data_IF_587887939275
#
_entry.id   IF_587887939275
#
_cell.length_a   1.000
_cell.length_b   1.000
_cell.length_c   1.000
_cell.angle_alpha   90.00
_cell.angle_beta   90.00
_cell.angle_gamma   90.00
#
_symmetry.space_group_name_H-M   'P 1'
#
loop_
_entity.id
_entity.type
_entity.pdbx_description
1 polymer ?
#
# COMPACT_ATOMS: atom_id res chain seq x y z
N UNK A 1 0.70 13.24 -6.93
CA UNK A 1 -0.34 11.74 -7.28
C UNK A 1 -0.92 11.64 -5.66
N UNK A 2 -2.42 11.46 -5.65
CA UNK A 2 -2.49 11.44 -4.14
C UNK A 2 -2.06 10.02 -4.20
N UNK A 3 -1.29 9.92 -3.14
CA UNK A 3 -0.76 8.93 -2.68
C UNK A 3 -1.02 8.70 -1.18
N UNK A 4 -1.16 7.61 -0.82
CA UNK A 4 -1.00 7.36 1.02
C UNK A 4 -0.29 6.03 1.61
N UNK A 5 0.15 6.09 3.00
CA UNK A 5 0.74 5.34 3.15
C UNK A 5 0.45 4.33 3.96
N UNK A 6 0.68 2.73 3.94
CA UNK A 6 0.19 1.56 4.79
C UNK A 6 2.03 1.51 5.58
N UNK A 7 1.16 1.91 7.41
CA UNK A 7 2.79 1.44 8.13
C UNK A 7 2.39 0.43 9.08
N UNK A 8 2.87 -0.51 9.19
CA UNK A 8 2.45 -1.64 10.00
C UNK A 8 3.57 -1.30 11.74
N UNK A 9 3.07 -1.26 12.56
CA UNK A 9 3.77 -1.76 13.83
C UNK A 9 4.26 -3.02 13.89
N UNK A 10 3.94 -4.00 13.28
CA UNK A 10 4.75 -5.77 12.99
C UNK A 10 5.67 -5.34 12.08
N UNK A 11 7.04 -5.58 12.37
CA UNK A 11 7.87 -5.87 11.64
C UNK A 11 7.46 -7.34 10.65
N UNK A 12 7.32 -7.11 9.07
CA UNK A 12 7.35 -8.00 7.98
C UNK A 12 8.51 -8.13 7.36
N UNK A 13 8.83 -9.06 7.08
CA UNK A 13 9.77 -9.05 5.99
C UNK A 13 9.39 -8.56 4.25
N UNK A 14 10.57 -8.18 3.66
CA UNK A 14 10.41 -8.20 2.12
C UNK A 14 9.72 -9.18 1.46
N UNK A 15 10.67 -10.30 1.50
CA UNK A 15 9.58 -11.68 0.53
C UNK A 15 8.47 -11.92 1.35
N UNK A 16 8.34 -12.20 2.32
CA UNK A 16 6.86 -12.37 3.07
C UNK A 16 5.86 -11.07 2.45
N UNK A 17 6.10 -9.78 2.32
CA UNK A 17 5.69 -8.73 1.56
C UNK A 17 5.12 -8.52 0.62
N UNK A 18 5.83 -9.73 -0.47
CA UNK A 18 6.21 -9.78 -1.70
C UNK A 18 4.92 -10.60 -2.22
N UNK A 19 5.25 -12.17 -1.24
CA UNK A 19 3.88 -12.85 -1.00
C UNK A 19 2.62 -12.44 -1.21
N UNK A 20 2.35 -11.54 -0.18
CA UNK A 20 0.97 -11.28 0.18
C UNK A 20 0.25 -10.25 -1.31
N UNK A 21 1.34 -9.68 -1.43
CA UNK A 21 0.70 -8.80 -2.62
C UNK A 21 0.86 -9.26 -4.03
N UNK A 22 1.68 -10.05 -4.25
CA UNK A 22 0.64 -11.31 -5.26
C UNK A 22 -0.27 -12.13 -5.20
N UNK A 23 -0.18 -12.67 -3.59
CA UNK A 23 -1.53 -13.89 -3.82
C UNK A 23 -2.89 -12.37 -3.57
N UNK A 24 -2.68 -11.78 -3.34
CA UNK A 24 -3.94 -10.73 -3.47
C UNK A 24 -4.13 -10.14 -5.00
N UNK A 25 -3.22 -9.94 -6.12
CA UNK A 25 -3.16 -9.40 -6.71
C UNK A 25 -3.61 -10.69 -7.99
N UNK A 26 -3.54 -11.88 -7.59
CA UNK A 26 -3.76 -13.02 -8.32
C UNK A 26 -5.22 -13.31 -8.42
N UNK A 27 -5.54 -13.25 -6.80
CA UNK A 27 -7.29 -13.64 -6.54
C UNK A 27 -8.03 -12.60 -6.92
N UNK A 28 -8.04 -11.54 -7.55
CA UNK A 28 -8.73 -10.32 -8.19
C UNK A 28 -8.41 -11.02 -9.60
N UNK A 29 -7.54 -11.90 -10.73
CA UNK A 29 -6.80 -11.48 -11.78
C UNK A 29 -6.63 -10.17 -12.03
N UNK A 30 -5.88 -9.74 -11.36
CA UNK A 30 -5.21 -8.39 -12.21
C UNK A 30 -4.18 -8.80 -12.33
N UNK A 31 -3.58 -7.81 -13.47
CA UNK A 31 -2.06 -7.74 -14.15
C UNK A 31 -1.27 -6.95 -13.16
N UNK A 32 0.09 -7.95 -13.08
CA UNK A 32 0.78 -7.45 -12.00
C UNK A 32 2.31 -7.34 -12.69
N UNK A 33 3.75 -6.43 -12.56
CA UNK A 33 4.59 -6.25 -12.51
C UNK A 33 5.19 -6.07 -11.13
N UNK A 34 6.47 -6.48 -11.16
CA UNK A 34 7.84 -6.39 -9.54
C UNK A 34 8.43 -6.10 -10.70
N UNK A 35 9.46 -4.69 -9.99
CA UNK A 35 10.25 -4.01 -10.47
C UNK A 35 11.01 -3.92 -9.46
N UNK A 36 12.45 -3.86 -9.47
CA UNK A 36 13.46 -4.24 -8.23
C UNK A 36 14.67 -3.15 -8.95
N UNK A 37 14.89 -2.16 -7.60
CA UNK A 37 15.99 -0.79 -7.83
C UNK A 37 16.60 -1.36 -6.74
N UNK A 38 17.97 -0.12 -6.70
CA UNK A 38 18.37 -0.01 -5.22
C UNK A 38 17.64 0.46 -4.30
N UNK A 39 16.66 1.26 -4.31
CA UNK A 39 15.64 1.53 -3.44
C UNK A 39 14.55 0.70 -3.60
N UNK A 40 14.60 -0.32 -3.41
CA UNK A 40 13.62 -1.65 -2.87
C UNK A 40 13.16 -1.93 -3.87
N UNK A 41 11.48 -2.60 -3.94
CA UNK A 41 10.75 -3.13 -4.55
C UNK A 41 9.49 -2.44 -4.93
N UNK A 42 8.91 -1.92 -6.29
CA UNK A 42 7.59 -1.82 -6.54
C UNK A 42 7.16 -3.12 -7.22
N UNK A 43 5.83 -2.89 -6.56
CA UNK A 43 4.81 -4.01 -7.77
C UNK A 43 3.80 -2.66 -8.03
N UNK A 44 3.10 -2.59 -9.79
CA UNK A 44 2.31 -2.00 -9.93
C UNK A 44 0.89 -3.28 -10.49
N UNK A 45 -0.07 -2.95 -9.80
CA UNK A 45 -1.06 -4.07 -10.26
C UNK A 45 -2.51 -3.29 -11.37
N UNK A 46 -2.61 -3.71 -12.16
CA UNK A 46 -3.27 -2.86 -13.30
C UNK A 46 -4.72 -3.72 -13.61
N UNK A 47 -5.35 -2.46 -13.47
CA UNK A 47 -7.12 -2.99 -13.57
C UNK A 47 -7.11 -3.40 -14.60
N UNK A 48 -7.40 -4.67 -14.92
CA UNK A 48 -7.80 -5.05 -16.99
C UNK A 48 -8.33 -4.49 -17.26
N UNK A 49 -9.64 -4.15 -16.98
CA UNK A 49 -10.89 -3.60 -17.70
C UNK A 49 -10.54 -1.90 -18.32
N UNK A 50 -9.84 -1.21 -16.76
CA UNK A 50 -9.70 -0.05 -17.04
C UNK A 50 -8.32 0.43 -17.29
N UNK A 51 -7.08 0.30 -17.28
CA UNK A 51 -6.00 0.48 -17.64
C UNK A 51 -5.66 1.22 -16.24
N UNK A 52 -6.35 1.32 -15.26
CA UNK A 52 -5.91 2.14 -13.99
C UNK A 52 -4.76 1.19 -13.15
N UNK A 53 -4.03 1.81 -12.49
CA UNK A 53 -2.71 1.05 -11.75
C UNK A 53 -2.94 1.71 -9.98
N UNK A 54 -2.89 0.77 -9.49
CA UNK A 54 -1.84 1.03 -7.96
C UNK A 54 -0.77 0.81 -8.04
N UNK A 55 0.42 1.16 -7.25
CA UNK A 55 1.74 0.70 -7.34
C UNK A 55 1.92 0.66 -6.25
N UNK A 56 2.88 -0.26 -5.56
CA UNK A 56 3.15 -0.67 -3.90
C UNK A 56 4.78 -0.24 -4.13
N UNK A 57 5.10 0.32 -3.25
CA UNK A 57 6.71 0.95 -3.15
C UNK A 57 6.96 0.11 -1.59
N UNK A 58 7.78 -0.61 -1.53
CA UNK A 58 7.94 -1.61 -0.21
C UNK A 58 9.97 -1.14 -0.11
N UNK A 59 9.60 -0.39 0.86
CA UNK A 59 11.30 0.20 1.48
C UNK A 59 12.01 -1.30 2.57
N UNK A 60 13.18 -1.22 2.43
CA UNK A 60 13.73 -1.57 3.38
C UNK A 60 14.11 -1.42 4.78
N UNK A 61 14.42 -1.71 5.81
CA UNK A 61 14.12 -1.61 7.32
C UNK A 61 15.22 0.24 7.31
N UNK A 62 16.42 -0.21 6.75
CA UNK A 62 17.76 0.83 6.53
C UNK A 62 17.43 2.16 6.06
N UNK A 63 16.57 1.99 4.92
CA UNK A 63 16.01 2.90 3.44
C UNK A 63 14.89 3.75 4.38
N UNK A 64 13.95 2.71 5.00
CA UNK A 64 12.84 3.57 5.78
C UNK A 64 13.54 3.96 6.62
N UNK A 65 14.23 3.72 7.55
CA UNK A 65 15.02 4.73 8.40
C UNK A 65 15.51 6.30 8.46
N UNK A 66 16.18 6.18 7.29
CA UNK A 66 16.83 6.94 6.28
C UNK A 66 15.71 7.90 6.16
N UNK A 67 15.05 7.48 5.01
CA UNK A 67 13.88 8.43 4.68
C UNK A 67 13.16 8.80 5.25
N UNK A 68 12.59 8.45 6.47
CA UNK A 68 10.96 8.70 6.70
C UNK A 68 11.30 9.59 8.03
N UNK A 69 12.17 9.36 8.87
CA UNK A 69 12.77 9.80 10.50
C UNK A 69 11.25 9.33 11.17
N UNK A 70 10.58 8.84 11.42
CA UNK A 70 9.39 8.52 12.08
C UNK A 70 9.57 7.68 13.66
N UNK A 71 9.35 8.90 14.36
CA UNK A 71 9.42 8.32 15.70
C UNK A 71 9.63 7.24 16.25
N UNK A 72 11.09 7.45 17.12
CA UNK A 72 11.76 6.27 17.65
C UNK A 72 12.05 5.30 16.86
N UNK A 73 11.71 4.15 15.87
CA UNK A 73 11.42 3.18 15.07
C UNK A 73 10.53 2.31 15.49
N UNK A 74 9.34 3.00 15.75
CA UNK A 74 8.21 2.33 16.17
C UNK A 74 7.80 1.17 14.72
N UNK A 75 7.80 1.57 13.67
CA UNK A 75 7.22 0.57 13.03
C UNK A 75 8.55 -0.15 12.24
N UNK A 76 7.43 -1.46 11.34
CA UNK A 76 8.15 -2.81 11.39
C UNK A 76 8.15 -2.26 9.49
N UNK A 77 7.40 -1.48 9.04
CA UNK A 77 7.00 -2.08 7.68
C UNK A 77 6.28 -0.91 7.19
N UNK A 78 6.97 -0.17 5.61
CA UNK A 78 5.52 0.96 5.21
C UNK A 78 6.08 0.66 3.84
N UNK A 79 4.62 0.63 3.30
CA UNK A 79 3.69 0.23 2.36
C UNK A 79 3.27 1.61 1.42
N UNK A 80 4.48 2.26 0.43
CA UNK A 80 3.30 3.49 -0.21
C UNK A 80 2.77 2.99 -1.19
N UNK A 81 1.02 3.17 -1.16
CA UNK A 81 0.18 2.98 -2.15
C UNK A 81 0.36 3.82 -3.04
N UNK A 82 0.69 4.23 -4.36
CA UNK A 82 0.46 5.05 -4.99
C UNK A 82 -0.78 5.05 -6.18
N UNK A 83 -1.47 5.66 -6.79
CA UNK A 83 -2.62 5.92 -7.67
C UNK A 83 -2.26 7.00 -8.78
N UNK A 84 -3.16 6.66 -9.64
CA UNK A 84 -2.77 8.29 -10.59
C UNK A 84 -4.66 8.76 -10.33
N UNK A 85 -4.09 9.93 -10.23
CA UNK A 85 -4.99 10.95 -10.00
C UNK A 85 -6.11 11.66 -10.83
N UNK A 86 -5.93 10.82 -11.91
CA UNK A 86 -7.11 10.49 -13.43
C UNK A 86 -8.21 9.25 -12.78
N UNK A 87 -7.62 8.54 -11.66
CA UNK A 87 -8.46 7.30 -11.17
C UNK A 87 -9.70 7.72 -10.88
N UNK A 88 -11.09 7.19 -11.69
CA UNK A 88 -12.37 7.69 -10.98
C UNK A 88 -12.81 6.83 -9.73
N UNK A 89 -13.78 7.78 -9.33
CA UNK A 89 -14.29 6.87 -8.07
C UNK A 89 -14.62 5.65 -8.28
N UNK A 90 -15.38 4.92 -9.24
CA UNK A 90 -16.26 3.85 -9.29
C UNK A 90 -14.60 2.85 -9.37
N UNK A 91 -13.76 3.21 -10.08
CA UNK A 91 -11.68 2.49 -9.76
C UNK A 91 -11.44 2.74 -8.18
N UNK A 92 -11.79 3.81 -7.54
CA UNK A 92 -10.99 3.66 -6.58
C UNK A 92 -12.10 2.58 -5.27
N UNK A 93 -13.46 2.66 -5.55
CA UNK A 93 -14.18 2.19 -5.17
C UNK A 93 -14.25 0.32 -5.37
N UNK A 94 -14.20 0.40 -6.19
CA UNK A 94 -14.27 -1.09 -7.25
C UNK A 94 -12.96 -1.96 -7.38
N UNK A 95 -11.87 -1.20 -7.30
CA UNK A 95 -10.54 -1.63 -7.12
C UNK A 95 -9.52 -1.50 -6.25
N UNK A 96 -9.11 -0.19 -5.96
CA UNK A 96 -7.99 0.15 -4.57
C UNK A 96 -8.97 -0.40 -3.46
N UNK A 97 -9.48 0.31 -2.84
CA UNK A 97 -10.26 0.02 -1.60
C UNK A 97 -10.37 -1.30 -1.39
N UNK A 98 -10.99 -2.46 -2.23
CA UNK A 98 -11.36 -3.67 -1.96
C UNK A 98 -9.95 -4.49 -2.13
N UNK A 99 -9.08 -4.15 -2.87
CA UNK A 99 -7.35 -4.47 -2.70
C UNK A 99 -6.78 -4.34 -1.24
N UNK A 100 -6.61 -2.80 -1.02
CA UNK A 100 -6.18 -2.43 -0.03
C UNK A 100 -6.64 -3.32 1.48
N UNK A 101 -8.21 -3.24 1.36
CA UNK A 101 -8.92 -4.00 2.34
C UNK A 101 -8.08 -5.09 2.50
N UNK A 102 -8.12 -5.69 1.37
CA UNK A 102 -7.95 -7.57 1.64
C UNK A 102 -6.29 -7.51 2.14
N UNK A 103 -5.54 -6.66 1.67
CA UNK A 103 -4.18 -6.80 2.05
C UNK A 103 -4.03 -6.39 3.43
N UNK A 104 -4.75 -5.46 3.67
CA UNK A 104 -4.97 -4.82 5.54
C UNK A 104 -5.31 -6.73 6.25
N UNK A 105 -5.96 -7.65 5.97
CA UNK A 105 -6.41 -9.19 6.17
C UNK A 105 -4.72 -9.32 6.24
N UNK A 106 -4.03 -9.61 6.05
CA UNK A 106 -2.72 -10.38 5.49
C UNK A 106 -1.53 -9.44 7.00
N UNK A 107 -1.94 -8.07 7.23
CA UNK A 107 -1.08 -7.30 7.83
C UNK A 107 -1.62 -6.55 9.39
N UNK A 108 -1.53 -7.94 10.15
CA UNK A 108 -2.32 -7.17 11.40
C UNK A 108 -1.58 -5.68 11.95
N UNK A 109 -2.26 -5.00 12.46
CA UNK A 109 -2.12 -3.21 12.74
C UNK A 109 -1.07 -2.77 11.65
N UNK A 110 -1.90 -2.92 10.42
CA UNK A 110 -1.88 -1.60 9.37
C UNK A 110 -3.03 -0.63 9.83
N UNK A 111 -1.70 0.81 9.82
CA UNK A 111 -2.47 1.58 9.98
C UNK A 111 -2.10 2.70 8.58
N UNK A 112 -3.26 3.51 8.39
CA UNK A 112 -3.31 4.59 7.22
C UNK A 112 -2.19 6.25 7.22
N UNK A 113 -1.26 6.43 6.69
CA UNK A 113 -0.95 7.72 7.53
C UNK A 113 -1.60 9.07 6.74
N UNK A 114 -2.27 9.67 7.33
CA UNK A 114 -3.39 10.90 7.67
C UNK A 114 -2.99 12.16 8.27
N UNK A 115 -2.35 13.08 7.36
CA UNK A 115 -1.63 14.61 7.85
C UNK A 115 -0.15 13.97 8.36
N UNK A 116 -0.06 15.14 8.63
CA UNK A 116 1.88 15.28 8.92
C UNK A 116 2.24 14.49 9.88
N UNK A 117 1.93 13.61 11.02
CA UNK A 117 1.59 13.33 12.09
C UNK A 117 1.08 12.16 12.59
N UNK A 118 -0.17 11.73 11.90
CA UNK A 118 -1.38 11.23 12.43
C UNK A 118 -1.44 9.81 11.82
N UNK A 119 -2.13 8.51 12.41
CA UNK A 119 -2.40 7.48 11.76
C UNK A 119 -3.59 6.77 12.36
N UNK A 120 -4.33 7.03 10.88
CA UNK A 120 -6.10 6.26 11.05
C UNK A 120 -5.99 4.64 10.68
N UNK A 121 -6.70 3.60 11.42
CA UNK A 121 -7.37 2.85 10.69
C UNK A 121 -7.58 2.35 8.99
N UNK A 122 -7.52 1.43 8.12
CA UNK A 122 -7.96 1.37 6.69
C UNK A 122 -9.37 1.63 6.89
N UNK A 123 -10.52 1.06 7.90
CA UNK A 123 -11.85 1.88 8.15
C UNK A 123 -11.87 2.65 7.59
N UNK A 124 -11.60 3.48 8.92
CA UNK A 124 -11.57 4.65 9.17
C UNK A 124 -10.68 5.76 7.84
N UNK A 125 -10.14 5.12 7.31
CA UNK A 125 -9.56 5.85 5.72
C UNK A 125 -10.59 5.78 4.89
N UNK A 126 -11.01 4.39 5.05
CA UNK A 126 -11.90 4.21 3.86
C UNK A 126 -14.01 5.29 4.23
N UNK A 127 -14.14 5.31 5.82
CA UNK A 127 -15.66 5.55 5.49
C UNK A 127 -14.98 7.01 5.83
N UNK A 128 -13.58 7.88 5.61
CA UNK A 128 -13.69 9.34 5.38
C UNK A 128 -13.69 9.59 3.87
N UNK A 129 -13.72 8.51 3.20
CA UNK A 129 -14.02 8.61 1.19
C UNK A 129 -15.06 8.47 1.08
N UNK A 130 -16.05 8.02 2.16
CA UNK A 130 -17.78 7.67 1.53
C UNK A 130 -18.33 8.83 1.99
N UNK A 131 -17.81 9.86 2.49
CA UNK A 131 -18.64 10.97 2.80
C UNK A 131 -18.16 12.18 1.66
#
# INVERSE_FOLDING_TARGET
MPDFRLVSKSFIGLSELEEKILLVAQKRNNEIKKNVDEGGVEFEIVNSKTGFLISFSIYDKNEFLNTFKFNNNEYGCIIQINWSSKMSHEDIDNFMIPFIKEFGYYFPNIMVEHGEDNFITIEDYVNLNEE
#
